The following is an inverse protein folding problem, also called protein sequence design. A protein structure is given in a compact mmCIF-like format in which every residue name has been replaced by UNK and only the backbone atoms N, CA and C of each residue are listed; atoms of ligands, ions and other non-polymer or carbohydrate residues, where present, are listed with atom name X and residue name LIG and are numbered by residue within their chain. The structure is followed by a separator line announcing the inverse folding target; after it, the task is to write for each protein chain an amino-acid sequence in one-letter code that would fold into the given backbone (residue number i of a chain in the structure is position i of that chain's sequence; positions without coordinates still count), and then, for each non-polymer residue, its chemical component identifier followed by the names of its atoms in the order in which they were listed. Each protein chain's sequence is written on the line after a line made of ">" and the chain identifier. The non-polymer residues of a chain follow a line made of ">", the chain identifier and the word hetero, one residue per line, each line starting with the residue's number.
data_IF_216981146512
#
_entry.id   IF_216981146512
#
_cell.length_a   1.000
_cell.length_b   1.000
_cell.length_c   1.000
_cell.angle_alpha   90.00
_cell.angle_beta   90.00
_cell.angle_gamma   90.00
#
_symmetry.space_group_name_H-M   'P 1'
#
loop_
_entity.id
_entity.type
_entity.pdbx_description
1 polymer ?
#
# COMPACT_ATOMS: atom_id res chain seq x y z
N UNK A 1 1.57 8.27 19.19
CA UNK A 1 0.81 7.11 19.25
C UNK A 1 -0.44 6.48 19.38
N UNK A 2 -0.60 5.79 18.91
CA UNK A 2 -2.31 4.99 19.31
C UNK A 2 -2.35 3.47 20.11
N UNK A 3 -2.70 3.12 21.31
CA UNK A 3 -3.03 2.06 21.48
C UNK A 3 -4.72 1.90 21.72
N UNK A 4 -4.76 0.03 20.96
CA UNK A 4 -6.29 0.14 20.87
C UNK A 4 -6.50 -0.97 22.18
N UNK A 5 -7.71 -0.50 22.79
CA UNK A 5 -8.81 -0.89 24.02
C UNK A 5 -8.90 -2.52 23.37
N UNK A 6 -8.70 -2.69 22.44
CA UNK A 6 -9.37 -4.05 22.33
C UNK A 6 -8.39 -5.33 22.45
N UNK A 7 -7.09 -4.92 21.88
CA UNK A 7 -5.99 -5.90 21.81
C UNK A 7 -4.52 -5.09 22.53
N UNK A 8 -4.94 -4.15 22.64
CA UNK A 8 -3.56 -3.61 23.75
C UNK A 8 -2.37 -3.12 22.65
N UNK A 9 -2.73 -3.49 21.13
CA UNK A 9 -1.87 -3.11 20.07
C UNK A 9 -1.63 -1.74 19.60
N UNK A 10 0.03 -1.70 19.76
CA UNK A 10 -0.01 -0.19 19.34
C UNK A 10 0.26 0.54 18.14
N UNK A 11 -0.54 1.59 17.57
CA UNK A 11 -0.58 2.08 16.06
C UNK A 11 0.71 3.76 16.50
N UNK A 12 1.29 3.77 15.20
CA UNK A 12 1.86 4.88 14.98
C UNK A 12 1.34 5.79 13.79
N UNK A 13 1.13 6.99 14.07
CA UNK A 13 0.68 8.42 12.84
C UNK A 13 1.78 9.26 13.07
N UNK A 14 2.47 8.91 11.95
CA UNK A 14 3.63 9.98 11.62
C UNK A 14 2.87 11.45 10.66
N UNK A 15 2.94 12.56 11.28
CA UNK A 15 2.18 13.65 10.98
C UNK A 15 3.10 14.98 10.52
N UNK A 16 3.09 15.16 9.51
CA UNK A 16 3.56 16.09 8.82
C UNK A 16 2.48 17.54 8.25
N UNK A 17 3.06 18.76 8.43
CA UNK A 17 2.28 19.85 8.76
C UNK A 17 1.36 19.86 9.93
N UNK A 18 -0.01 21.12 9.36
CA UNK A 18 -0.81 21.28 9.96
C UNK A 18 -2.21 20.13 9.51
N UNK A 19 -2.74 19.16 10.22
CA UNK A 19 -3.63 18.42 9.40
C UNK A 19 -5.01 19.66 9.25
N UNK A 20 -5.00 20.56 10.22
CA UNK A 20 -6.71 21.14 9.72
C UNK A 20 -6.17 22.20 8.57
N UNK A 21 -5.14 22.37 8.59
CA UNK A 21 -4.91 23.49 7.29
C UNK A 21 -5.40 25.04 7.60
N UNK A 22 -5.22 25.69 6.46
CA UNK A 22 -5.69 26.93 6.38
C UNK A 22 -7.06 27.52 6.40
N UNK A 23 -7.71 26.74 6.70
CA UNK A 23 -9.43 26.58 7.00
C UNK A 23 -9.88 25.87 7.74
N UNK A 24 -9.17 25.54 8.76
CA UNK A 24 -9.16 24.49 10.11
C UNK A 24 -10.03 23.87 10.01
N UNK A 25 -10.42 22.85 8.92
CA UNK A 25 -11.42 22.03 8.30
C UNK A 25 -11.05 20.39 8.59
N UNK A 26 -9.84 20.47 7.70
CA UNK A 26 -8.80 18.77 8.03
C UNK A 26 -9.15 18.18 7.03
N UNK A 27 -9.80 19.13 5.86
CA UNK A 27 -9.77 18.51 4.36
C UNK A 27 -8.62 18.19 3.51
N UNK A 28 -8.92 17.67 2.18
CA UNK A 28 -7.72 17.10 1.32
C UNK A 28 -6.56 16.79 2.03
N UNK A 29 -6.05 16.21 2.64
CA UNK A 29 -4.99 15.78 3.46
C UNK A 29 -4.43 14.21 3.34
N UNK A 30 -3.21 14.40 2.34
CA UNK A 30 -2.24 13.51 1.81
C UNK A 30 -2.57 12.39 3.09
N UNK A 31 -2.74 11.04 2.34
CA UNK A 31 -2.58 10.25 3.82
C UNK A 31 -2.16 8.62 2.91
N UNK A 32 -1.46 8.22 3.63
CA UNK A 32 -1.12 7.13 3.59
C UNK A 32 -1.74 5.74 4.82
N UNK A 33 -1.96 4.84 4.56
CA UNK A 33 -2.19 3.63 5.62
C UNK A 33 -1.51 2.67 4.97
N UNK A 34 -0.27 2.56 5.84
CA UNK A 34 0.56 1.30 5.98
C UNK A 34 0.21 0.12 6.88
N UNK A 35 0.36 -0.97 6.16
CA UNK A 35 0.24 -2.48 6.84
C UNK A 35 1.63 -2.50 7.63
N UNK A 36 1.89 -3.00 8.59
CA UNK A 36 3.23 -3.43 9.00
C UNK A 36 3.92 -4.40 8.66
N UNK A 37 5.03 -4.42 7.80
CA UNK A 37 5.30 -5.55 6.86
C UNK A 37 6.93 -5.30 7.60
N UNK A 38 7.42 -6.13 8.94
CA UNK A 38 8.92 -6.39 9.81
C UNK A 38 9.98 -7.22 8.14
N UNK A 39 9.30 -7.40 7.70
CA UNK A 39 10.71 -8.24 6.66
C UNK A 39 10.98 -7.27 5.64
N UNK A 40 9.93 -6.35 5.08
CA UNK A 40 10.20 -5.59 3.99
C UNK A 40 10.38 -4.24 4.66
N UNK A 41 9.68 -3.86 5.76
CA UNK A 41 9.87 -2.55 6.16
C UNK A 41 11.12 -2.10 7.50
N UNK A 42 12.11 -3.35 7.87
CA UNK A 42 12.79 -3.22 8.34
C UNK A 42 14.06 -3.64 8.39
N UNK A 43 14.17 -5.21 7.57
CA UNK A 43 15.23 -6.03 6.90
C UNK A 43 15.50 -5.82 5.18
N UNK A 44 14.52 -4.99 4.94
CA UNK A 44 14.72 -5.09 3.17
C UNK A 44 14.58 -5.86 2.66
N UNK A 45 13.75 -6.95 2.83
CA UNK A 45 13.17 -7.62 1.69
C UNK A 45 13.12 -7.83 0.38
N UNK A 46 13.88 -7.95 -0.45
CA UNK A 46 13.25 -7.75 -1.92
C UNK A 46 12.16 -8.66 -2.06
N UNK A 47 11.62 -9.57 -1.40
CA UNK A 47 10.40 -10.75 -1.85
C UNK A 47 9.09 -9.67 -1.89
N UNK A 48 9.09 -8.46 -1.59
CA UNK A 48 7.87 -7.77 -1.27
C UNK A 48 7.80 -6.25 -1.57
N UNK A 49 6.82 -5.85 -1.85
CA UNK A 49 7.12 -4.18 -2.12
C UNK A 49 7.14 -3.20 -0.78
N UNK A 50 6.81 -3.70 0.37
CA UNK A 50 6.28 -3.06 1.72
C UNK A 50 7.25 -1.95 2.24
N UNK A 51 8.40 -2.18 1.92
CA UNK A 51 9.53 -1.24 2.36
C UNK A 51 9.80 0.04 1.60
N UNK A 52 9.98 -0.24 0.57
CA UNK A 52 9.60 1.06 -0.93
C UNK A 52 8.42 1.86 -0.91
N UNK A 53 7.73 0.83 -0.49
CA UNK A 53 6.27 1.91 -0.52
C UNK A 53 5.90 2.73 0.42
N UNK A 54 6.87 2.22 1.89
CA UNK A 54 6.67 3.28 3.32
C UNK A 54 7.53 4.21 2.41
N UNK A 55 8.06 4.17 2.37
CA UNK A 55 10.17 5.27 2.01
C UNK A 55 9.28 6.00 0.46
N UNK A 56 8.28 5.45 -0.15
CA UNK A 56 7.54 6.13 -1.29
C UNK A 56 6.73 7.57 -1.03
N UNK A 57 5.59 6.52 0.47
CA UNK A 57 4.40 7.15 0.97
C UNK A 57 5.16 8.38 1.80
N UNK A 58 6.12 8.02 2.56
CA UNK A 58 6.47 9.58 3.31
C UNK A 58 7.80 10.68 3.01
N UNK A 59 8.22 9.94 1.70
CA UNK A 59 8.49 11.24 0.19
C UNK A 59 7.87 11.88 0.12
N UNK A 60 6.33 10.98 -0.26
CA UNK A 60 5.14 11.63 -0.86
C UNK A 60 4.72 12.90 0.51
N UNK A 61 4.73 12.18 1.17
CA UNK A 61 3.82 12.89 2.46
C UNK A 61 5.09 14.30 2.82
N UNK A 62 6.33 13.85 3.34
CA UNK A 62 7.11 15.34 3.16
C UNK A 62 6.94 16.17 2.31
N UNK A 63 7.25 15.82 0.97
CA UNK A 63 7.05 16.96 -0.24
C UNK A 63 5.59 17.55 -0.18
N UNK A 64 4.68 16.54 0.32
CA UNK A 64 3.41 17.67 -0.15
C UNK A 64 3.24 18.50 1.22
N UNK A 65 4.19 18.09 2.43
CA UNK A 65 4.25 19.49 3.41
C UNK A 65 2.93 18.79 4.38
N UNK A 66 1.97 18.81 3.83
CA UNK A 66 0.98 18.46 4.89
C UNK A 66 0.15 16.73 4.86
N UNK A 67 0.23 15.90 5.73
CA UNK A 67 -0.28 14.51 5.55
C UNK A 67 0.18 13.69 6.56
N UNK A 68 -0.71 12.78 6.32
CA UNK A 68 -0.57 11.19 7.25
C UNK A 68 0.12 9.91 7.21
N UNK A 69 1.52 9.63 7.47
CA UNK A 69 1.54 8.11 7.31
C UNK A 69 0.87 7.00 8.31
N UNK A 70 0.13 6.62 8.60
CA UNK A 70 -0.42 5.39 9.17
C UNK A 70 0.20 4.45 9.63
N UNK A 71 0.92 4.17 10.34
CA UNK A 71 1.49 2.44 10.42
C UNK A 71 0.89 1.49 11.37
N UNK A 72 -0.15 0.80 10.91
CA UNK A 72 -1.39 0.12 11.54
C UNK A 72 -0.21 -1.52 12.11
N UNK A 73 0.28 -1.22 12.76
CA UNK A 73 0.51 -2.61 14.09
C UNK A 73 -0.29 -3.59 13.86
N UNK A 74 -0.40 -4.96 14.45
CA UNK A 74 -0.85 -6.23 14.02
C UNK A 74 -1.58 -6.49 12.39
N UNK A 75 -1.49 -5.94 11.53
CA UNK A 75 -1.34 -6.39 10.35
C UNK A 75 -0.35 -7.03 9.68
N UNK A 76 0.72 -7.26 10.00
CA UNK A 76 1.76 -8.55 9.89
C UNK A 76 0.90 -9.67 9.30
N UNK A 77 1.71 -9.98 7.79
CA UNK A 77 0.89 -11.05 6.84
C UNK A 77 -0.60 -11.15 6.71
N UNK A 78 -0.81 -9.90 6.79
CA UNK A 78 -2.01 -8.89 6.16
C UNK A 78 -3.32 -9.69 7.86
N UNK A 79 -2.66 -9.66 9.07
CA UNK A 79 -3.58 -9.98 10.38
C UNK A 79 -3.06 -11.36 10.48
N UNK A 80 -2.87 -12.04 9.56
CA UNK A 80 -2.52 -13.54 10.55
C UNK A 80 -0.95 -13.63 11.25
N UNK A 81 -0.23 -12.57 11.38
CA UNK A 81 1.32 -12.73 12.10
C UNK A 81 2.62 -13.49 11.38
N UNK A 82 3.54 -12.63 11.84
CA UNK A 82 4.80 -13.14 11.11
C UNK A 82 5.32 -14.41 11.32
N UNK A 83 4.83 -15.36 11.79
CA UNK A 83 5.14 -16.60 11.86
C UNK A 83 4.68 -17.33 10.92
N UNK A 84 3.26 -17.45 10.70
CA UNK A 84 2.72 -17.68 9.87
C UNK A 84 2.52 -16.95 8.23
N UNK A 85 2.89 -15.58 8.37
CA UNK A 85 3.78 -15.43 6.65
C UNK A 85 5.21 -16.15 6.73
N UNK A 86 5.91 -16.46 7.31
CA UNK A 86 6.66 -16.94 7.27
C UNK A 86 6.46 -18.43 6.88
N UNK A 87 5.99 -19.06 7.50
CA UNK A 87 5.24 -20.31 7.05
C UNK A 87 4.74 -20.47 5.60
N UNK A 88 3.81 -19.22 5.26
CA UNK A 88 3.41 -19.51 4.16
C UNK A 88 4.36 -19.04 2.80
N UNK A 89 5.75 -18.35 3.62
CA UNK A 89 6.79 -18.42 2.37
C UNK A 89 7.54 -19.77 2.33
N UNK A 90 7.66 -20.64 2.98
CA UNK A 90 8.17 -21.58 2.96
C UNK A 90 7.25 -22.41 1.87
N UNK A 91 5.75 -22.65 2.02
CA UNK A 91 5.25 -23.11 0.55
C UNK A 91 5.37 -22.31 -0.30
N UNK A 92 5.75 -21.05 -0.38
CA UNK A 92 5.78 -20.35 -1.96
C UNK A 92 7.07 -20.63 -2.68
N UNK A 93 7.95 -20.90 -1.68
CA UNK A 93 9.00 -21.56 -2.28
C UNK A 93 9.17 -23.29 -2.78
N UNK A 94 8.26 -23.55 -2.30
CA UNK A 94 7.72 -24.87 -2.49
C UNK A 94 7.12 -25.00 -3.78
N UNK A 95 6.62 -23.53 -4.03
CA UNK A 95 5.75 -24.25 -5.57
C UNK A 95 4.30 -23.38 -5.85
N UNK A 96 3.81 -23.32 -4.23
CA UNK A 96 2.35 -22.65 -3.85
C UNK A 96 2.57 -20.75 -4.22
N UNK A 97 1.46 -20.73 -5.05
CA UNK A 97 1.31 -18.99 -4.54
C UNK A 97 0.64 -18.96 -3.86
N UNK A 98 0.33 -17.32 -3.11
CA UNK A 98 0.37 -16.80 -1.93
C UNK A 98 -1.04 -17.31 -0.82
N UNK A 99 -2.30 -17.10 -2.07
CA UNK A 99 -3.38 -17.53 -1.34
C UNK A 99 -3.77 -19.20 -1.17
N UNK A 100 -2.79 -20.20 -2.28
CA UNK A 100 -2.82 -21.61 -1.83
C UNK A 100 -2.02 -21.76 -0.93
N UNK A 101 -1.15 -20.65 -0.58
CA UNK A 101 -0.45 -21.40 0.92
C UNK A 101 -1.43 -20.61 1.93
N UNK A 102 -1.96 -19.81 1.87
CA UNK A 102 -2.85 -19.53 3.29
C UNK A 102 -3.78 -20.49 3.62
N UNK A 103 -4.30 -20.64 2.66
CA UNK A 103 -5.74 -22.43 2.41
C UNK A 103 -5.12 -23.22 2.99
N UNK A 104 -3.85 -23.61 2.58
CA UNK A 104 -3.17 -24.95 3.06
C UNK A 104 -2.59 -24.63 4.32
N UNK A 105 -2.52 -23.55 4.93
CA UNK A 105 -2.34 -23.22 6.76
C UNK A 105 -3.60 -23.23 7.80
N UNK A 106 -5.06 -22.93 6.84
CA UNK A 106 -5.93 -22.78 7.44
C UNK A 106 -6.50 -21.66 7.76
N UNK A 107 -5.94 -20.49 6.87
CA UNK A 107 -5.39 -18.98 7.35
C UNK A 107 -6.77 -18.24 6.12
N UNK A 108 -6.89 -17.01 6.96
CA UNK A 108 -7.80 -16.09 6.15
C UNK A 108 -6.99 -15.45 5.22
N UNK A 109 -7.93 -14.87 3.91
CA UNK A 109 -6.74 -14.63 2.53
C UNK A 109 -6.78 -12.93 2.92
N UNK A 110 -7.57 -12.19 4.44
CA UNK A 110 -6.71 -11.20 4.51
C UNK A 110 -7.89 -10.85 5.88
N UNK A 111 -7.33 -10.77 7.32
CA UNK A 111 -7.95 -10.75 8.27
C UNK A 111 -7.37 -9.01 9.25
N UNK A 112 -7.44 -8.04 8.26
CA UNK A 112 -6.78 -6.60 8.59
C UNK A 112 -8.05 -5.63 8.89
N UNK A 113 -8.01 -5.78 10.19
CA UNK A 113 -9.30 -4.44 10.84
C UNK A 113 -8.45 -3.14 10.23
N UNK A 114 -9.23 -2.21 9.26
CA UNK A 114 -9.48 -1.08 9.11
C UNK A 114 -10.03 0.38 10.17
N UNK A 115 -10.70 -0.42 11.12
CA UNK A 115 -11.55 1.18 11.70
C UNK A 115 -10.89 1.49 12.68
N UNK A 116 -9.85 0.85 13.21
CA UNK A 116 -8.69 1.50 14.27
C UNK A 116 -8.51 2.45 13.27
N UNK A 117 -7.81 2.11 11.95
CA UNK A 117 -7.12 3.27 11.66
C UNK A 117 -7.66 4.64 10.63
N UNK A 118 -9.47 4.08 10.52
CA UNK A 118 -10.38 5.19 11.12
C UNK A 118 -10.37 6.14 11.69
N UNK A 119 -10.51 5.70 13.00
CA UNK A 119 -10.37 6.19 14.56
C UNK A 119 -9.53 6.91 14.25
N UNK A 120 -7.79 6.63 14.52
CA UNK A 120 -6.91 7.49 14.42
C UNK A 120 -7.15 8.55 13.75
N UNK A 121 -7.34 8.53 12.00
CA UNK A 121 -7.53 9.40 11.45
C UNK A 121 -8.37 10.42 11.77
N UNK A 122 -9.84 10.44 12.43
CA UNK A 122 -11.03 11.22 12.89
C UNK A 122 -10.29 11.94 13.99
N UNK A 123 -9.65 11.00 14.75
CA UNK A 123 -8.32 12.02 16.29
C UNK A 123 -7.78 12.65 15.61
N UNK A 124 -7.07 12.35 14.55
CA UNK A 124 -6.03 13.76 13.92
C UNK A 124 -6.17 14.79 13.38
N UNK A 125 -8.07 14.88 13.34
CA UNK A 125 -8.63 15.74 12.50
C UNK A 125 -9.12 15.87 11.00
N UNK A 126 -8.88 14.70 10.48
CA UNK A 126 -8.77 14.06 8.97
C UNK A 126 -10.15 14.39 9.14
N UNK A 127 -10.89 15.02 7.93
CA UNK A 127 -12.08 15.27 7.36
C UNK A 127 -12.55 14.56 5.62
N UNK A 128 -11.94 14.91 4.86
CA UNK A 128 -11.30 14.52 3.80
C UNK A 128 -9.81 14.09 3.72
N UNK A 129 -9.46 12.82 2.42
CA UNK A 129 -8.20 12.76 2.20
C UNK A 129 -8.24 12.48 0.40
N UNK A 130 -6.70 12.69 0.14
CA UNK A 130 -6.17 12.36 -0.95
C UNK A 130 -5.58 10.76 -0.28
N UNK A 131 -5.99 9.51 -0.75
CA UNK A 131 -5.38 8.17 -0.26
C UNK A 131 -4.51 7.47 -1.64
N UNK A 132 -3.32 7.51 -0.84
CA UNK A 132 -1.94 6.33 -0.95
C UNK A 132 -2.29 5.19 -0.91
N UNK A 133 -2.86 4.36 -2.28
CA UNK A 133 -2.96 3.28 -2.32
C UNK A 133 -3.21 2.58 -3.92
N UNK A 134 -2.72 1.91 -4.01
CA UNK A 134 -3.13 0.74 -5.07
C UNK A 134 -4.19 0.30 -5.04
N UNK A 135 -4.62 -0.19 -3.90
CA UNK A 135 -5.87 -1.23 -3.40
C UNK A 135 -6.97 -0.50 -3.80
N UNK A 136 -7.85 -0.47 -4.64
CA UNK A 136 -9.46 0.06 -4.94
C UNK A 136 -10.19 -0.23 -4.13
N UNK A 137 -10.19 -1.80 -3.17
CA UNK A 137 -11.18 -2.19 -2.06
C UNK A 137 -10.74 -1.27 -0.72
N UNK A 138 -10.16 -0.59 -0.63
CA UNK A 138 -10.11 0.47 0.96
C UNK A 138 -11.65 1.59 0.73
N UNK A 139 -12.64 1.41 0.38
CA UNK A 139 -13.43 2.22 0.33
C UNK A 139 -14.69 1.89 1.25
N UNK A 140 -14.71 1.01 1.80
CA UNK A 140 -15.86 0.13 2.56
C UNK A 140 -15.53 0.27 4.02
N UNK A 141 -16.41 1.35 4.47
CA UNK A 141 -16.43 1.12 5.93
C UNK A 141 -15.86 3.12 6.52
N UNK A 142 -15.34 4.20 5.83
CA UNK A 142 -14.67 4.90 5.97
C UNK A 142 -16.02 6.17 6.46
N UNK A 143 -16.89 5.81 5.30
CA UNK A 143 -18.02 6.72 5.55
C UNK A 143 -18.70 7.29 6.96
N UNK A 144 -18.81 5.84 7.48
CA UNK A 144 -19.38 5.40 8.92
C UNK A 144 -18.57 6.38 9.80
N UNK A 145 -17.33 6.46 9.38
CA UNK A 145 -16.66 7.58 10.47
C UNK A 145 -16.69 9.25 10.12
N UNK A 146 -17.68 9.74 9.39
CA UNK A 146 -16.95 11.06 8.56
C UNK A 146 -16.06 10.97 8.02
N UNK A 147 -15.02 10.21 7.44
CA UNK A 147 -13.96 10.28 6.14
C UNK A 147 -14.54 10.22 4.66
N UNK A 148 -13.79 10.84 3.97
CA UNK A 148 -13.76 10.97 2.62
C UNK A 148 -13.16 10.72 2.04
N UNK A 149 -12.73 9.45 1.07
CA UNK A 149 -12.04 9.66 0.13
C UNK A 149 -12.04 10.14 -0.95
N UNK A 150 -11.39 12.01 -1.55
CA UNK A 150 -11.93 12.42 -2.41
C UNK A 150 -10.82 12.09 -4.04
N UNK A 151 -9.75 11.47 -3.65
CA UNK A 151 -9.16 10.93 -4.30
C UNK A 151 -8.17 9.68 -4.12
N UNK A 152 -7.46 9.00 -4.83
CA UNK A 152 -6.60 7.71 -4.83
C UNK A 152 -5.40 8.33 -5.63
N UNK A 153 -4.62 8.53 -4.84
CA UNK A 153 -3.06 8.81 -5.17
C UNK A 153 -2.45 7.20 -5.65
N UNK A 154 -1.86 7.26 -6.58
CA UNK A 154 -1.29 5.69 -6.51
C UNK A 154 0.27 5.94 -5.93
N UNK A 155 0.77 4.89 -6.00
CA UNK A 155 2.17 4.96 -5.03
C UNK A 155 3.14 4.09 -6.53
N UNK A 156 4.16 4.66 -6.36
CA UNK A 156 5.09 3.71 -7.19
C UNK A 156 5.29 2.75 -6.51
N UNK A 157 5.55 1.54 -7.67
CA UNK A 157 6.04 0.00 -7.47
C UNK A 157 7.13 -0.07 -8.21
N UNK A 158 8.15 -0.59 -7.06
CA UNK A 158 9.11 -1.23 -7.28
C UNK A 158 9.33 -2.69 -7.85
N UNK A 159 9.17 -3.04 -9.30
CA UNK A 159 9.29 -4.45 -9.77
C UNK A 159 10.75 -5.26 -9.71
N UNK A 160 11.27 -6.06 -9.59
CA UNK A 160 12.31 -7.26 -9.43
C UNK A 160 11.95 -8.71 -9.62
N UNK A 161 13.45 -9.27 -9.71
CA UNK A 161 13.04 -10.55 -9.97
C UNK A 161 12.65 -11.33 -8.90
N UNK A 162 13.12 -10.57 -7.26
CA UNK A 162 12.41 -11.55 -6.18
C UNK A 162 10.79 -11.35 -6.10
N UNK A 163 10.01 -10.38 -6.61
CA UNK A 163 9.06 -9.97 -6.13
C UNK A 163 7.96 -9.93 -7.07
N UNK A 164 8.43 -9.94 -8.47
CA UNK A 164 7.33 -9.88 -9.92
C UNK A 164 6.02 -10.88 -9.81
N UNK A 165 6.32 -12.14 -9.45
CA UNK A 165 5.44 -13.33 -9.28
C UNK A 165 4.35 -12.53 -8.08
N UNK A 166 5.13 -12.35 -6.84
CA UNK A 166 4.40 -12.44 -5.72
C UNK A 166 3.32 -10.47 -6.43
N UNK A 167 3.87 -9.38 -6.98
CA UNK A 167 3.01 -8.36 -7.54
C UNK A 167 2.07 -8.66 -8.26
N UNK A 168 2.09 -9.91 -9.43
CA UNK A 168 1.10 -10.15 -10.60
C UNK A 168 -0.06 -10.59 -9.62
N UNK A 169 0.27 -11.36 -8.42
CA UNK A 169 -0.23 -12.43 -7.52
C UNK A 169 -1.55 -11.45 -7.03
N UNK A 170 -0.85 -10.23 -6.08
CA UNK A 170 -1.54 -8.95 -5.91
C UNK A 170 -2.53 -8.29 -6.57
N UNK A 171 -2.55 -8.51 -7.97
CA UNK A 171 -3.13 -7.69 -8.99
C UNK A 171 -3.76 -8.30 -9.33
N UNK A 172 -3.94 -9.81 -9.69
CA UNK A 172 -4.87 -10.78 -10.62
C UNK A 172 -5.56 -11.20 -9.68
N UNK A 173 -5.12 -11.57 -8.54
CA UNK A 173 -5.68 -12.14 -7.31
C UNK A 173 -6.34 -12.03 -6.51
N UNK A 174 -6.03 -10.76 -6.40
CA UNK A 174 -5.94 -9.77 -4.61
C UNK A 174 -6.76 -8.72 -5.12
N UNK A 175 -6.79 -8.12 -6.10
CA UNK A 175 -7.62 -6.71 -6.72
C UNK A 175 -6.72 -5.87 -6.71
N UNK A 176 -5.05 -5.75 -6.89
CA UNK A 176 -4.58 -4.29 -6.56
C UNK A 176 -4.87 -3.91 -8.29
N UNK A 177 -4.67 -2.23 -8.40
CA UNK A 177 -4.33 -1.76 -9.54
C UNK A 177 -3.09 -1.78 -9.64
N UNK A 178 -2.14 -2.04 -10.34
CA UNK A 178 -0.68 -2.41 -11.17
C UNK A 178 -0.46 -2.65 -12.36
N UNK A 179 0.26 -1.57 -12.74
CA UNK A 179 0.16 -1.48 -14.41
C UNK A 179 1.37 -1.48 -14.66
N UNK A 180 2.10 -1.84 -16.09
CA UNK A 180 3.57 -2.22 -16.32
C UNK A 180 4.35 -3.53 -15.70
N UNK A 181 3.58 -4.00 -15.34
CA UNK A 181 4.47 -5.63 -14.64
C UNK A 181 4.68 -6.44 -15.80
N UNK A 182 3.80 -6.16 -16.94
CA UNK A 182 4.22 -6.90 -18.09
C UNK A 182 5.83 -6.65 -18.86
N UNK A 183 5.93 -4.92 -18.90
CA UNK A 183 6.96 -4.85 -19.10
C UNK A 183 8.49 -4.68 -18.20
N UNK A 184 8.31 -5.28 -17.10
CA UNK A 184 9.47 -5.78 -16.21
C UNK A 184 9.80 -7.66 -17.01
N UNK A 185 8.56 -8.46 -17.46
CA UNK A 185 8.72 -9.33 -17.88
C UNK A 185 9.43 -9.56 -19.55
N UNK A 186 9.06 -8.89 -20.22
CA UNK A 186 9.77 -8.31 -20.90
C UNK A 186 11.37 -7.62 -21.67
N UNK A 187 11.27 -6.98 -20.45
CA UNK A 187 12.76 -6.86 -19.93
C UNK A 187 14.08 -7.85 -19.15
N UNK A 188 12.68 -8.27 -18.46
CA UNK A 188 13.57 -9.83 -18.16
C UNK A 188 14.40 -10.42 -19.03
N UNK A 189 13.77 -11.00 -19.92
CA UNK A 189 13.94 -11.50 -20.95
C UNK A 189 15.23 -11.27 -21.53
N UNK A 190 15.63 -10.30 -21.78
CA UNK A 190 16.47 -9.05 -22.95
C UNK A 190 18.10 -9.27 -21.90
N UNK A 191 17.60 -10.00 -21.14
CA UNK A 191 19.37 -10.29 -20.30
C UNK A 191 20.55 -9.06 -20.12
N UNK A 192 19.92 -8.32 -19.02
CA UNK A 192 20.35 -7.31 -18.03
C UNK A 192 19.63 -6.39 -17.39
N UNK A 193 19.62 -6.64 -16.09
CA UNK A 193 18.92 -5.44 -15.34
C UNK A 193 18.73 -6.26 -13.65
N UNK A 194 19.96 -6.24 -12.95
CA UNK A 194 19.84 -6.90 -11.80
C UNK A 194 19.30 -5.62 -10.62
N UNK A 195 18.79 -4.44 -11.09
CA UNK A 195 18.42 -3.33 -10.18
C UNK A 195 16.94 -2.94 -10.56
N UNK A 196 16.20 -3.16 -9.38
CA UNK A 196 14.24 -3.22 -9.94
C UNK A 196 13.69 -1.94 -10.46
N UNK A 197 13.02 -1.87 -11.12
CA UNK A 197 12.29 -1.27 -11.81
C UNK A 197 10.99 -0.16 -11.44
N UNK A 198 11.12 1.06 -11.38
CA UNK A 198 9.88 2.02 -11.09
C UNK A 198 9.10 1.96 -11.94
N UNK A 199 7.74 0.90 -12.08
CA UNK A 199 6.53 0.95 -12.78
C UNK A 199 5.99 2.67 -12.24
N UNK A 200 5.42 3.42 -13.37
CA UNK A 200 5.17 4.70 -12.59
C UNK A 200 3.39 4.01 -13.46
N UNK A 201 2.48 4.50 -12.43
CA UNK A 201 1.07 4.39 -12.73
C UNK A 201 0.51 5.60 -13.79
N UNK A 202 0.90 5.69 -14.95
CA UNK A 202 0.91 6.48 -16.08
C UNK A 202 -0.53 5.38 -17.00
N UNK A 203 -2.10 5.88 -16.91
CA UNK A 203 -2.72 5.57 -17.77
C UNK A 203 -2.01 6.68 -18.89
N UNK A 204 -2.09 5.87 -19.76
CA UNK A 204 -1.97 6.87 -21.61
C UNK A 204 -3.21 7.06 -22.16
N UNK A 205 -3.08 8.76 -21.93
CA UNK A 205 -4.42 9.16 -22.47
C UNK A 205 -4.15 9.21 -23.64
N UNK A 206 -5.49 9.01 -24.11
CA UNK A 206 -6.08 8.99 -25.72
C UNK A 206 -4.93 9.76 -26.51
N UNK A 207 -4.57 9.82 -27.50
CA UNK A 207 -4.04 10.18 -28.84
C UNK A 207 -4.80 11.37 -28.62
N UNK A 208 -4.66 12.40 -27.74
CA UNK A 208 -4.96 13.84 -28.88
C UNK A 208 -3.69 14.29 -29.97
N UNK A 209 -4.59 13.99 -30.68
CA UNK A 209 -4.01 14.05 -32.24
C UNK A 209 -3.87 16.07 -32.56
N UNK A 210 -2.20 16.35 -32.72
CA UNK A 210 -2.53 17.59 -32.49
C UNK A 210 -1.76 17.89 -34.24
N UNK A 211 -2.57 17.24 -34.81
CA UNK A 211 -2.48 17.44 -36.43
C UNK A 211 -3.15 18.70 -36.91
N UNK A 212 -1.92 19.87 -37.19
CA UNK A 212 -2.60 20.71 -38.57
C UNK A 212 -2.82 22.02 -37.76
N UNK A 213 -1.96 22.97 -38.12
CA UNK A 213 -2.51 24.52 -38.28
C UNK A 213 -3.29 24.78 -39.70
N UNK A 214 -4.50 25.21 -39.48
CA UNK A 214 -4.58 26.43 -40.39
C UNK A 214 -6.09 26.99 -39.62
#
# INVERSE_FOLDING_TARGET
>A
GYTSIYDNVEHVALVMGDIAGPNGDGHDVLVRVHSECLTGDVFGSRRCDCGPQLDAAMAMVAREGRGVVLYMRGHEGRGIGLMHKLQAYQLQDAGADTVDANLKLGLPADARDYGIGAQILVDLGVRSMRLLTNNPAKRVGLDGYGLHIIERVPLPVRANKDNIRYLMTKRDRMGHDLVGLEDYQEAANMDSYDEGVYLLGERRAPDRDLGGAL
#
